data_IF_467545386688
#
_entry.id   IF_467545386688
#
_cell.length_a   1.000
_cell.length_b   1.000
_cell.length_c   1.000
_cell.angle_alpha   90.00
_cell.angle_beta   90.00
_cell.angle_gamma   90.00
#
_symmetry.space_group_name_H-M   'P 1'
#
loop_
_entity.id
_entity.type
_entity.pdbx_description
1 polymer ?
#
# COMPACT_ATOMS: atom_id res chain seq x y z
N UNK A 1 6.73 -9.91 23.87
CA UNK A 1 7.00 -9.18 22.86
C UNK A 1 6.65 -8.53 21.77
N UNK A 2 5.20 -8.66 21.77
CA UNK A 2 4.22 -9.23 20.73
C UNK A 2 2.82 -8.12 19.76
N UNK A 3 2.22 -7.35 20.84
CA UNK A 3 1.80 -6.08 20.71
C UNK A 3 2.32 -5.23 19.86
N UNK A 4 3.62 -5.18 19.60
CA UNK A 4 3.79 -3.85 19.08
C UNK A 4 3.90 -4.05 17.43
N UNK A 5 3.87 -5.69 17.15
CA UNK A 5 4.05 -6.15 15.62
C UNK A 5 2.17 -5.51 15.10
N UNK A 6 1.49 -5.47 16.07
CA UNK A 6 -0.15 -5.79 15.39
C UNK A 6 -0.66 -3.92 15.45
N UNK A 7 0.46 -3.07 16.43
CA UNK A 7 0.05 -1.42 16.31
C UNK A 7 1.24 -1.05 15.03
N UNK A 8 2.11 -1.87 14.49
CA UNK A 8 2.86 -1.18 13.57
C UNK A 8 2.87 -0.35 12.92
N UNK A 9 1.59 -0.64 11.85
CA UNK A 9 1.35 0.27 10.72
C UNK A 9 0.42 1.38 10.97
N UNK A 10 -0.67 1.56 12.10
CA UNK A 10 -1.33 2.27 12.49
C UNK A 10 0.00 3.15 13.37
N UNK A 11 0.86 2.89 13.87
CA UNK A 11 1.79 3.69 14.71
C UNK A 11 2.72 4.01 13.64
N UNK A 12 3.47 3.43 12.53
CA UNK A 12 3.98 4.12 11.69
C UNK A 12 2.80 5.19 10.75
N UNK A 13 1.71 4.92 10.57
CA UNK A 13 0.58 6.01 9.68
C UNK A 13 0.76 6.86 10.88
N UNK A 14 0.62 6.82 11.89
CA UNK A 14 1.05 8.08 13.01
C UNK A 14 1.73 8.66 12.82
N UNK A 15 3.25 8.26 13.32
CA UNK A 15 3.98 8.84 13.60
C UNK A 15 4.47 9.81 12.13
N UNK A 16 4.59 8.97 10.98
CA UNK A 16 4.17 10.03 9.24
C UNK A 16 3.20 10.68 9.41
N UNK A 17 1.82 11.23 9.93
CA UNK A 17 0.94 11.96 10.59
C UNK A 17 1.31 13.25 10.85
N UNK A 18 2.21 12.91 12.60
CA UNK A 18 2.41 13.67 13.28
C UNK A 18 3.65 14.36 12.38
N UNK A 19 5.03 13.83 12.32
CA UNK A 19 5.99 14.38 11.48
C UNK A 19 5.06 15.10 10.22
N UNK A 20 4.45 14.80 9.71
CA UNK A 20 3.99 15.75 8.55
C UNK A 20 3.14 16.99 8.79
N UNK A 21 2.34 16.84 10.00
CA UNK A 21 1.86 17.65 10.69
C UNK A 21 2.80 18.93 11.60
N UNK A 22 4.18 18.14 11.93
CA UNK A 22 4.91 19.11 12.22
C UNK A 22 5.56 19.90 11.35
N UNK A 23 5.89 19.28 10.14
CA UNK A 23 6.61 20.04 8.94
C UNK A 23 5.55 21.14 8.61
N UNK A 24 4.32 21.09 8.51
CA UNK A 24 3.52 21.71 8.43
C UNK A 24 3.40 23.51 8.54
N UNK A 25 3.93 23.09 10.09
CA UNK A 25 3.99 24.53 11.22
C UNK A 25 5.09 25.07 10.90
N UNK A 26 6.13 24.80 9.99
CA UNK A 26 7.33 25.77 9.27
C UNK A 26 6.80 26.84 8.46
N UNK A 27 5.75 26.95 8.00
CA UNK A 27 5.28 27.90 7.15
C UNK A 27 6.22 27.61 5.52
N UNK A 28 6.80 26.86 5.27
CA UNK A 28 7.67 26.27 3.87
C UNK A 28 6.96 26.09 3.05
N UNK A 29 6.98 25.81 1.97
CA UNK A 29 6.51 25.48 0.60
C UNK A 29 6.76 23.75 0.87
N UNK A 30 5.13 22.98 0.74
CA UNK A 30 5.42 21.59 1.32
C UNK A 30 6.01 20.79 0.13
N UNK A 31 6.40 20.84 -0.51
CA UNK A 31 7.45 20.24 -1.95
C UNK A 31 8.25 20.29 -1.76
N UNK A 32 8.98 21.55 -0.54
CA UNK A 32 10.77 21.83 -0.32
C UNK A 32 10.62 20.70 1.37
N UNK A 33 9.64 20.85 1.93
CA UNK A 33 9.31 20.59 3.88
C UNK A 33 9.43 19.31 3.60
N UNK A 34 8.40 18.08 2.46
CA UNK A 34 8.71 17.14 2.78
C UNK A 34 9.93 16.04 2.57
N UNK A 35 10.17 16.32 1.11
CA UNK A 35 11.72 15.51 0.82
C UNK A 35 12.46 15.59 2.27
N UNK A 36 12.73 17.13 2.70
CA UNK A 36 13.89 17.56 3.88
C UNK A 36 13.40 16.53 4.42
N UNK A 37 12.20 16.39 5.39
CA UNK A 37 11.42 15.56 6.51
C UNK A 37 11.88 13.81 6.00
N UNK A 38 11.48 13.39 4.87
CA UNK A 38 12.16 12.43 4.10
C UNK A 38 13.68 12.14 4.70
N UNK A 39 14.07 12.95 4.35
CA UNK A 39 16.04 12.97 3.63
C UNK A 39 16.44 12.59 5.89
N UNK A 40 15.99 13.69 6.49
CA UNK A 40 15.83 14.02 8.08
C UNK A 40 15.96 12.54 8.37
N UNK A 41 14.58 11.90 7.95
CA UNK A 41 14.50 10.27 8.61
C UNK A 41 15.46 9.45 8.00
N UNK A 42 15.70 9.33 6.73
CA UNK A 42 16.55 8.44 6.66
C UNK A 42 17.89 8.41 7.84
N UNK A 43 18.43 9.53 8.19
CA UNK A 43 19.77 9.34 9.00
C UNK A 43 19.26 8.78 10.31
N UNK A 44 18.12 8.37 10.68
CA UNK A 44 17.86 7.87 11.68
C UNK A 44 17.77 6.29 11.56
N UNK A 45 19.04 5.67 12.56
CA UNK A 45 18.98 4.08 12.38
C UNK A 45 17.72 3.64 12.82
N UNK A 46 16.88 4.06 13.23
CA UNK A 46 15.88 3.16 13.75
C UNK A 46 14.82 2.74 12.42
N UNK A 47 14.97 3.53 11.09
CA UNK A 47 14.02 3.71 10.48
C UNK A 47 13.88 2.03 9.72
N UNK A 48 15.02 1.08 9.51
CA UNK A 48 15.52 -0.23 9.26
C UNK A 48 14.72 -0.93 9.58
N UNK A 49 13.90 -1.25 10.85
CA UNK A 49 13.21 -2.25 11.59
C UNK A 49 12.22 -2.07 11.32
N UNK A 50 11.42 -1.21 10.41
CA UNK A 50 10.01 -1.16 9.94
C UNK A 50 9.61 -0.54 8.70
N UNK A 51 10.35 -0.28 8.02
CA UNK A 51 10.02 0.78 6.51
C UNK A 51 9.77 1.93 6.54
N UNK A 52 9.70 2.42 7.97
CA UNK A 52 9.17 3.60 8.20
C UNK A 52 9.37 4.73 6.98
N UNK A 53 11.20 4.74 6.42
CA UNK A 53 11.23 4.90 5.35
C UNK A 53 10.95 5.07 3.93
N UNK A 54 10.49 4.25 3.43
CA UNK A 54 9.61 3.96 2.75
C UNK A 54 7.89 3.70 2.53
N UNK A 55 7.03 4.01 3.77
CA UNK A 55 6.35 4.15 4.01
C UNK A 55 5.69 5.93 4.39
N UNK A 56 6.63 6.89 4.83
CA UNK A 56 6.60 7.98 4.87
C UNK A 56 6.74 8.69 3.35
N UNK A 57 7.86 8.11 2.65
CA UNK A 57 8.03 8.38 1.59
C UNK A 57 6.35 8.38 0.45
N UNK A 58 5.61 7.16 0.23
CA UNK A 58 4.42 7.49 0.13
C UNK A 58 3.32 7.81 -0.09
N UNK A 59 3.56 8.46 1.83
CA UNK A 59 2.79 9.00 2.25
C UNK A 59 2.62 10.47 1.67
N UNK A 60 3.71 11.33 1.53
CA UNK A 60 4.43 12.18 1.16
C UNK A 60 3.88 12.18 -0.36
N UNK A 61 4.28 11.43 -1.15
CA UNK A 61 3.69 11.43 -2.74
C UNK A 61 2.18 11.10 -2.49
N UNK A 62 1.20 10.27 -1.72
CA UNK A 62 0.21 10.28 -1.86
C UNK A 62 -0.70 12.13 -1.34
N UNK A 63 -0.13 12.29 -0.47
CA UNK A 63 -0.38 13.89 0.17
C UNK A 63 -0.14 14.88 -1.17
N UNK A 64 0.43 14.93 -1.79
CA UNK A 64 0.93 15.65 -2.66
C UNK A 64 0.13 15.53 -4.09
N UNK A 65 -0.05 14.40 -4.31
CA UNK A 65 -1.24 14.06 -5.65
C UNK A 65 -2.72 14.52 -5.18
N UNK A 66 -3.19 14.15 -4.13
CA UNK A 66 -4.10 14.89 -3.28
C UNK A 66 -4.11 16.16 -3.71
N UNK A 67 -2.99 16.88 -3.23
CA UNK A 67 -3.08 18.68 -3.33
C UNK A 67 -3.45 18.76 -4.99
N UNK A 68 -2.87 18.44 -6.01
CA UNK A 68 -2.82 18.44 -7.27
C UNK A 68 -3.52 17.35 -7.90
N UNK A 69 -5.04 17.10 -7.05
CA UNK A 69 -5.56 16.30 -7.60
C UNK A 69 -6.25 16.31 -8.69
N UNK A 70 -6.90 17.78 -9.24
CA UNK A 70 -7.66 18.82 -9.97
C UNK A 70 -7.00 18.85 -11.66
N UNK A 71 -5.59 19.21 -11.00
CA UNK A 71 -4.55 19.18 -12.11
C UNK A 71 -4.04 17.48 -13.00
N UNK A 72 -4.07 16.64 -11.98
CA UNK A 72 -4.04 15.23 -12.61
C UNK A 72 -4.80 14.67 -13.14
N UNK A 73 -6.43 14.90 -12.77
CA UNK A 73 -7.46 14.95 -13.25
C UNK A 73 -8.20 15.07 -14.67
N UNK A 74 -7.20 16.66 -15.25
CA UNK A 74 -7.22 17.17 -16.42
C UNK A 74 -6.15 16.54 -17.50
N UNK A 75 -5.38 15.68 -17.32
CA UNK A 75 -4.58 15.08 -17.58
C UNK A 75 -4.84 13.53 -17.98
N UNK A 76 -5.63 13.22 -17.24
CA UNK A 76 -6.17 11.66 -16.57
C UNK A 76 -5.87 10.85 -17.78
N UNK A 77 -6.25 10.90 -19.12
CA UNK A 77 -6.03 9.95 -20.04
C UNK A 77 -4.39 10.21 -20.96
N UNK A 78 -3.79 10.80 -20.78
CA UNK A 78 -1.92 10.81 -21.52
C UNK A 78 -1.27 10.12 -20.24
N UNK A 79 -1.59 10.40 -19.06
CA UNK A 79 -1.07 10.22 -17.85
C UNK A 79 -1.31 8.77 -17.76
N UNK A 80 -2.29 7.92 -18.02
CA UNK A 80 -3.15 6.58 -18.12
C UNK A 80 -2.17 5.78 -18.91
N UNK A 81 -2.26 6.77 -20.47
CA UNK A 81 -1.73 6.13 -21.69
C UNK A 81 0.24 5.84 -21.01
N UNK A 82 0.30 7.09 -20.90
CA UNK A 82 2.39 6.85 -20.51
C UNK A 82 2.20 5.98 -19.39
N UNK A 83 1.72 6.27 -18.73
CA UNK A 83 1.98 5.14 -17.29
C UNK A 83 2.04 3.64 -17.73
N UNK A 84 0.57 2.82 -18.43
CA UNK A 84 0.14 1.79 -18.81
C UNK A 84 1.28 1.28 -19.79
N UNK A 85 2.33 1.97 -20.74
CA UNK A 85 3.07 1.84 -21.79
C UNK A 85 4.70 0.83 -20.82
N UNK A 86 5.03 2.49 -19.81
CA UNK A 86 6.26 2.36 -18.95
C UNK A 86 5.94 1.36 -18.08
N UNK A 87 4.39 0.85 -17.35
CA UNK A 87 4.50 -0.41 -16.81
C UNK A 87 4.53 -1.50 -17.23
N UNK A 88 4.24 -1.42 -18.87
CA UNK A 88 4.37 -3.21 -19.63
C UNK A 88 5.89 -3.33 -19.81
N UNK A 89 6.74 -2.53 -20.38
CA UNK A 89 8.25 -2.31 -20.24
C UNK A 89 8.90 -2.58 -19.18
N UNK A 90 8.67 -2.26 -18.08
CA UNK A 90 8.95 -2.85 -16.27
C UNK A 90 8.48 -3.87 -16.33
N UNK A 91 7.50 -4.12 -16.57
CA UNK A 91 6.97 -6.12 -16.19
C UNK A 91 8.15 -6.62 -17.39
N UNK A 92 8.35 -6.51 -18.86
CA UNK A 92 8.83 -7.24 -20.04
C UNK A 92 10.47 -7.39 -19.22
N UNK A 93 10.80 -6.34 -18.81
CA UNK A 93 12.07 -5.92 -18.12
C UNK A 93 12.64 -6.64 -16.62
N UNK A 94 11.72 -7.33 -16.66
CA UNK A 94 11.59 -8.05 -14.68
C UNK A 94 11.79 -6.98 -13.86
N UNK A 95 12.05 -5.72 -13.96
CA UNK A 95 11.92 -4.40 -12.86
C UNK A 95 11.19 -4.44 -11.76
N UNK A 96 10.31 -5.59 -11.71
CA UNK A 96 9.33 -5.68 -10.61
C UNK A 96 9.90 -6.65 -9.70
N UNK A 97 11.11 -7.43 -9.97
CA UNK A 97 11.88 -8.55 -8.76
C UNK A 97 13.18 -7.56 -7.61
N UNK A 98 13.00 -6.37 -8.21
CA UNK A 98 13.83 -5.13 -7.36
C UNK A 98 13.34 -4.77 -5.86
N UNK A 99 12.57 -5.78 -5.21
CA UNK A 99 11.86 -5.32 -3.87
C UNK A 99 12.83 -5.41 -2.56
N UNK A 100 13.83 -4.46 -3.05
CA UNK A 100 14.99 -4.18 -1.71
C UNK A 100 14.19 -3.85 -0.71
N UNK A 101 14.66 -3.73 0.60
CA UNK A 101 14.61 -2.86 1.50
C UNK A 101 15.43 -1.22 1.56
N UNK A 102 14.30 -0.74 1.62
CA UNK A 102 14.61 0.99 1.40
C UNK A 102 15.67 1.66 2.48
N UNK A 103 17.41 0.72 2.70
CA UNK A 103 17.90 1.56 3.54
C UNK A 103 18.48 2.76 3.15
N UNK A 104 19.47 3.07 3.87
CA UNK A 104 20.73 4.12 3.38
C UNK A 104 21.41 3.83 2.49
N UNK A 105 22.08 2.44 2.50
CA UNK A 105 22.77 2.16 1.36
C UNK A 105 22.76 2.00 0.21
N UNK A 106 21.10 1.28 -0.11
CA UNK A 106 20.82 1.52 -1.14
C UNK A 106 20.28 3.01 -2.17
N UNK A 107 20.27 3.56 -1.26
CA UNK A 107 19.86 5.28 -1.47
C UNK A 107 21.17 6.09 -2.13
N UNK A 108 22.49 5.31 -1.46
CA UNK A 108 23.59 5.47 -2.03
C UNK A 108 24.54 5.39 -3.01
N UNK A 109 24.12 3.81 -2.91
CA UNK A 109 24.81 2.34 -3.79
C UNK A 109 24.25 2.69 -4.89
N UNK A 110 22.87 2.81 -5.04
CA UNK A 110 22.06 2.52 -6.18
C UNK A 110 20.68 3.07 -6.18
N UNK A 111 21.21 4.29 -6.58
CA UNK A 111 19.39 5.51 -6.10
C UNK A 111 18.91 5.03 -7.25
N UNK A 112 19.52 4.87 -8.37
CA UNK A 112 18.96 4.47 -9.65
C UNK A 112 17.57 3.13 -9.48
N UNK A 113 18.15 2.44 -8.63
CA UNK A 113 17.03 1.14 -8.08
C UNK A 113 15.42 1.59 -7.76
N UNK A 114 16.50 2.35 -6.75
CA UNK A 114 14.84 2.84 -5.62
C UNK A 114 13.96 3.97 -6.82
N UNK A 115 14.62 4.97 -7.48
CA UNK A 115 13.68 5.54 -8.43
C UNK A 115 12.66 4.75 -9.29
N UNK A 116 12.93 3.46 -10.04
CA UNK A 116 12.84 2.67 -10.79
C UNK A 116 11.40 1.93 -9.82
N UNK A 117 11.86 1.81 -8.98
CA UNK A 117 11.10 0.58 -7.92
C UNK A 117 9.98 1.86 -7.29
N UNK A 118 10.04 3.16 -7.51
CA UNK A 118 8.78 4.04 -7.07
C UNK A 118 8.28 3.86 -8.19
N UNK A 119 8.67 4.53 -9.54
CA UNK A 119 8.25 4.87 -10.64
C UNK A 119 7.30 3.46 -10.83
N UNK A 120 7.76 2.70 -10.97
CA UNK A 120 6.93 1.15 -11.61
C UNK A 120 6.11 0.91 -10.47
N UNK A 121 6.06 1.19 -9.33
CA UNK A 121 5.32 1.60 -8.13
C UNK A 121 4.08 2.17 -8.34
N UNK A 122 4.06 3.57 -8.86
CA UNK A 122 3.48 4.91 -9.12
C UNK A 122 2.26 3.98 -10.45
N UNK A 123 3.05 3.87 -11.33
CA UNK A 123 3.03 3.10 -12.61
C UNK A 123 1.55 2.33 -12.63
N UNK A 124 2.50 1.49 -11.87
CA UNK A 124 1.13 0.08 -11.54
C UNK A 124 -0.46 0.67 -10.67
N UNK A 125 0.01 1.67 -10.00
CA UNK A 125 -1.29 2.29 -8.80
C UNK A 125 -2.36 2.84 -10.39
N UNK A 126 -1.83 3.92 -10.99
CA UNK A 126 -2.07 4.48 -11.85
C UNK A 126 -3.01 3.83 -13.25
N UNK A 127 -2.17 2.44 -12.87
CA UNK A 127 -3.09 1.70 -14.55
C UNK A 127 -4.04 1.06 -13.82
N UNK A 128 -3.90 0.38 -12.98
CA UNK A 128 -5.10 -0.54 -11.65
C UNK A 128 -6.27 0.70 -11.75
N UNK A 129 -6.06 2.07 -11.69
CA UNK A 129 -6.92 2.96 -11.23
C UNK A 129 -7.52 3.03 -12.76
N UNK A 130 -6.87 3.04 -13.53
CA UNK A 130 -7.20 3.56 -14.87
C UNK A 130 -7.89 2.14 -15.38
N UNK A 131 -7.34 1.30 -15.22
CA UNK A 131 -8.44 0.04 -15.95
C UNK A 131 -9.50 0.14 -15.01
N UNK A 132 -9.71 0.24 -14.04
CA UNK A 132 -11.26 0.37 -12.79
C UNK A 132 -12.04 1.19 -13.44
N UNK A 133 -11.88 2.65 -13.92
CA UNK A 133 -12.54 3.20 -14.32
C UNK A 133 -13.21 3.12 -15.78
N UNK A 134 -12.04 2.36 -16.71
CA UNK A 134 -12.73 1.89 -17.88
C UNK A 134 -13.38 1.30 -17.84
N UNK A 135 -13.12 0.09 -17.04
CA UNK A 135 -14.27 -1.22 -16.94
C UNK A 135 -15.33 -0.50 -16.45
N UNK A 136 -15.44 0.79 -15.49
CA UNK A 136 -16.85 1.57 -14.68
C UNK A 136 -17.73 2.31 -16.33
N UNK A 137 -16.96 2.47 -17.38
CA UNK A 137 -17.23 3.48 -18.56
C UNK A 137 -18.06 2.62 -19.32
N UNK A 138 -17.38 0.91 -19.60
CA UNK A 138 -17.26 0.64 -20.60
C UNK A 138 -18.71 -0.73 -19.98
N UNK A 139 -18.53 -0.57 -18.80
CA UNK A 139 -19.46 -2.15 -18.27
C UNK A 139 -20.65 -1.34 -17.04
N UNK A 140 -20.51 -0.28 -16.72
CA UNK A 140 -21.31 0.19 -15.39
C UNK A 140 -22.57 0.79 -16.41
N UNK A 141 -23.05 0.43 -17.71
CA UNK A 141 -24.42 0.16 -17.62
C UNK A 141 -25.10 -0.95 -17.71
N UNK A 142 -24.14 -2.03 -16.98
CA UNK A 142 -24.77 -3.55 -16.31
C UNK A 142 -24.69 -3.57 -15.05
N UNK A 143 -26.10 -3.67 -14.51
CA UNK A 143 -26.01 -3.45 -12.99
C UNK A 143 -24.86 -4.33 -12.20
N UNK A 144 -25.18 -5.61 -12.70
CA UNK A 144 -24.10 -6.42 -11.93
C UNK A 144 -22.56 -6.18 -11.76
N UNK A 145 -21.53 -5.53 -12.88
CA UNK A 145 -20.56 -4.65 -13.06
C UNK A 145 -20.82 -3.72 -12.09
N UNK A 146 -21.68 -2.75 -11.80
CA UNK A 146 -21.65 -1.66 -11.09
C UNK A 146 -21.66 -2.33 -9.30
N UNK A 147 -22.79 -3.49 -9.05
CA UNK A 147 -22.47 -4.09 -7.99
C UNK A 147 -21.13 -4.55 -7.59
N UNK A 148 -20.55 -5.15 -8.66
CA UNK A 148 -18.96 -5.82 -8.14
C UNK A 148 -18.29 -4.89 -7.37
N UNK A 149 -18.31 -3.89 -8.41
CA UNK A 149 -16.92 -2.90 -7.98
C UNK A 149 -17.49 -1.78 -6.34
N UNK A 150 -18.80 -1.80 -6.35
CA UNK A 150 -19.46 -1.25 -5.48
C UNK A 150 -19.32 -1.75 -3.79
N UNK A 151 -18.85 -3.16 -4.30
CA UNK A 151 -18.76 -4.43 -2.95
C UNK A 151 -17.35 -4.31 -3.26
N UNK A 152 -16.52 -4.12 -4.09
CA UNK A 152 -14.86 -4.18 -3.58
C UNK A 152 -14.40 -2.49 -3.03
N UNK A 153 -15.58 -1.64 -3.92
CA UNK A 153 -14.94 -0.10 -2.80
C UNK A 153 -15.81 -0.50 -1.32
N UNK A 154 -16.69 -1.12 -1.06
CA UNK A 154 -17.12 -1.12 0.20
C UNK A 154 -16.01 -2.18 1.37
N UNK A 155 -15.39 -3.51 0.54
CA UNK A 155 -14.13 -3.92 1.38
C UNK A 155 -12.95 -3.10 1.42
N UNK A 156 -12.30 -2.38 -0.07
CA UNK A 156 -11.27 -1.14 0.12
C UNK A 156 -11.90 -0.04 1.66
N UNK A 157 -12.81 0.04 1.83
CA UNK A 157 -13.27 0.88 3.02
C UNK A 157 -12.48 0.38 4.62
N UNK A 158 -12.67 -0.71 4.60
CA UNK A 158 -12.08 -1.92 5.75
C UNK A 158 -10.85 -2.24 5.42
N UNK A 159 -9.60 -1.54 4.60
CA UNK A 159 -8.61 -2.06 4.37
C UNK A 159 -7.90 -1.71 5.81
N UNK A 160 -7.55 -0.73 6.53
CA UNK A 160 -6.89 -0.79 7.79
C UNK A 160 -7.46 -1.71 8.56
N UNK A 161 -8.91 -2.33 9.16
CA UNK A 161 -8.80 -3.42 9.63
C UNK A 161 -8.82 -4.78 9.23
N UNK A 162 -8.29 -4.90 7.70
CA UNK A 162 -7.94 -6.20 7.24
C UNK A 162 -6.73 -5.91 7.61
N UNK A 163 -6.21 -5.07 7.42
CA UNK A 163 -4.36 -5.17 7.68
C UNK A 163 -4.48 -5.51 9.06
N UNK A 164 -4.99 -5.11 10.16
CA UNK A 164 -5.23 -4.96 11.91
C UNK A 164 -4.83 -6.93 11.62
N UNK A 165 -6.14 -7.37 11.10
CA UNK A 165 -6.35 -8.88 11.59
C UNK A 165 -5.98 -9.74 10.62
N UNK A 166 -5.28 -9.58 9.37
CA UNK A 166 -4.49 -10.15 8.72
C UNK A 166 -3.01 -10.44 9.33
N UNK A 167 -2.46 -9.54 9.87
CA UNK A 167 -1.33 -9.27 10.58
C UNK A 167 -1.15 -10.48 11.79
N UNK A 168 -2.84 -10.36 12.41
CA UNK A 168 -2.85 -11.30 13.72
C UNK A 168 -3.08 -12.34 13.19
N UNK A 169 -3.84 -12.48 12.45
CA UNK A 169 -4.15 -14.65 11.69
C UNK A 169 -2.58 -15.31 10.92
N UNK A 170 -1.62 -14.32 10.47
CA UNK A 170 -0.51 -14.77 9.86
C UNK A 170 0.75 -14.85 11.06
N UNK A 171 0.42 -14.14 12.14
CA UNK A 171 1.48 -13.71 13.10
C UNK A 171 1.03 -14.74 14.29
N UNK A 172 -0.16 -15.19 14.54
CA UNK A 172 -0.95 -15.85 15.48
C UNK A 172 -0.93 -17.56 15.02
N UNK A 173 -1.96 -17.38 14.19
CA UNK A 173 -2.37 -18.94 13.24
C UNK A 173 -1.23 -19.37 12.44
N UNK A 174 -0.26 -18.64 11.78
CA UNK A 174 0.62 -19.62 10.40
C UNK A 174 2.03 -19.93 11.72
N UNK A 175 2.34 -19.03 12.02
CA UNK A 175 3.62 -18.87 12.60
C UNK A 175 3.80 -20.09 13.56
N UNK A 176 2.19 -20.36 14.52
CA UNK A 176 2.14 -21.33 15.32
C UNK A 176 1.84 -22.47 14.84
N UNK A 177 1.22 -22.94 13.40
CA UNK A 177 1.11 -24.14 13.00
C UNK A 177 1.56 -24.08 11.76
N UNK A 178 2.06 -23.98 11.59
CA UNK A 178 2.81 -24.22 9.87
C UNK A 178 4.64 -24.21 10.00
N UNK A 179 5.13 -25.12 10.69
CA UNK A 179 6.50 -25.16 10.23
C UNK A 179 6.41 -25.94 8.68
N UNK A 180 6.41 -25.01 7.79
CA UNK A 180 6.21 -25.17 6.46
C UNK A 180 7.03 -25.60 6.00
N UNK A 181 7.35 -27.24 5.69
CA UNK A 181 7.95 -28.38 5.19
C UNK A 181 8.11 -27.27 4.13
N UNK A 182 9.31 -26.84 3.29
CA UNK A 182 9.28 -27.25 1.50
C UNK A 182 8.90 -27.99 0.65
N UNK A 183 7.92 -27.70 0.66
CA UNK A 183 7.11 -28.24 -0.66
C UNK A 183 7.21 -27.11 -1.77
N UNK A 184 8.41 -27.66 -2.77
CA UNK A 184 8.95 -27.32 -3.84
C UNK A 184 8.24 -27.70 -4.78
N UNK A 185 7.41 -27.07 -5.15
CA UNK A 185 5.88 -26.53 -6.64
C UNK A 185 6.92 -25.32 -6.96
N UNK A 186 6.83 -25.26 -8.60
CA UNK A 186 7.32 -24.73 -9.29
C UNK A 186 7.39 -23.33 -9.38
N UNK A 187 8.80 -22.30 -8.62
CA UNK A 187 8.58 -20.97 -8.12
C UNK A 187 7.78 -19.90 -8.95
N UNK A 188 7.66 -20.18 -10.14
CA UNK A 188 6.88 -19.17 -11.12
C UNK A 188 5.44 -19.50 -10.63
N UNK A 189 4.66 -20.94 -10.63
CA UNK A 189 3.15 -20.90 -10.38
C UNK A 189 3.15 -20.68 -9.12
N UNK A 190 3.72 -20.68 -7.79
CA UNK A 190 3.72 -20.59 -6.54
C UNK A 190 3.35 -18.95 -6.55
N UNK A 191 4.49 -18.57 -7.31
CA UNK A 191 4.64 -16.63 -6.74
C UNK A 191 3.63 -16.30 -7.71
N UNK A 192 3.36 -16.76 -9.03
CA UNK A 192 2.08 -15.70 -10.00
C UNK A 192 0.23 -16.16 -9.40
N UNK A 193 0.55 -17.20 -9.23
CA UNK A 193 -1.20 -17.31 -9.42
C UNK A 193 -1.36 -18.44 -7.72
N UNK A 194 -0.54 -18.57 -6.76
CA UNK A 194 -1.02 -19.32 -5.60
C UNK A 194 -0.85 -18.57 -4.51
N UNK A 195 0.13 -17.54 -4.17
CA UNK A 195 0.00 -16.59 -3.54
C UNK A 195 -0.76 -15.30 -3.87
N UNK A 196 -1.44 -15.05 -4.81
CA UNK A 196 -2.34 -13.58 -4.64
C UNK A 196 -3.82 -14.64 -4.91
N UNK A 197 -3.95 -15.79 -5.27
CA UNK A 197 -5.24 -17.02 -4.57
C UNK A 197 -5.09 -16.52 -3.19
N UNK A 198 -4.24 -17.23 -2.38
CA UNK A 198 -4.09 -17.38 -0.90
C UNK A 198 -4.66 -15.82 -0.02
N UNK A 199 -3.79 -14.93 -1.08
CA UNK A 199 -3.90 -13.26 -0.42
C UNK A 199 -5.19 -12.96 -0.72
N UNK A 200 -6.02 -13.28 -1.76
CA UNK A 200 -7.35 -12.66 -1.67
C UNK A 200 -8.21 -13.40 -0.73
N UNK A 201 -7.82 -14.89 -0.69
CA UNK A 201 -8.93 -15.49 0.37
C UNK A 201 -8.92 -15.00 1.25
N UNK A 202 -7.67 -14.85 2.06
CA UNK A 202 -7.17 -14.62 3.64
C UNK A 202 -7.93 -12.60 3.57
N UNK A 203 -7.83 -12.19 2.43
CA UNK A 203 -8.46 -10.84 2.55
C UNK A 203 -10.26 -10.96 2.84
N UNK A 204 -10.46 -11.44 2.05
CA UNK A 204 -11.96 -11.89 2.33
C UNK A 204 -12.61 -12.26 3.20
N UNK A 205 -11.43 -13.50 4.26
CA UNK A 205 -11.85 -14.09 5.69
C UNK A 205 -11.65 -12.63 6.49
N UNK A 206 -10.65 -11.92 6.28
CA UNK A 206 -10.34 -10.52 7.63
C UNK A 206 -11.22 -9.85 7.46
N UNK A 207 -11.48 -9.39 6.29
CA UNK A 207 -13.00 -8.67 5.82
C UNK A 207 -14.46 -8.94 6.93
N UNK A 208 -14.95 -10.48 6.52
CA UNK A 208 -15.82 -10.87 7.26
C UNK A 208 -15.38 -10.85 8.77
N UNK A 209 -14.41 -11.37 8.91
CA UNK A 209 -14.08 -10.72 10.44
C UNK A 209 -14.06 -9.33 11.40
N UNK A 210 -13.66 -8.44 10.06
CA UNK A 210 -13.95 -7.25 10.45
C UNK A 210 -15.33 -6.60 10.71
N UNK A 211 -15.88 -7.24 10.11
CA UNK A 211 -17.74 -6.77 10.11
C UNK A 211 -18.09 -7.29 10.82
N UNK A 212 -17.85 -8.32 11.71
CA UNK A 212 -18.37 -9.06 13.13
C UNK A 212 -17.69 -7.82 14.16
N UNK A 213 -16.65 -7.96 14.04
CA UNK A 213 -15.78 -7.50 15.52
C UNK A 213 -16.30 -5.82 15.20
N UNK A 214 -16.43 -5.16 14.28
CA UNK A 214 -16.92 -3.78 14.26
C UNK A 214 -18.32 -3.26 15.02
N UNK A 215 -19.29 -4.59 15.54
CA UNK A 215 -19.95 -4.25 16.43
C UNK A 215 -19.73 -3.85 17.59
N UNK A 216 -18.58 -4.39 18.33
CA UNK A 216 -17.94 -3.65 19.52
C UNK A 216 -17.10 -2.69 19.57
N UNK A 217 -17.90 -1.38 20.08
CA UNK A 217 -17.51 -0.12 19.94
C UNK A 217 -15.81 0.24 20.41
N UNK A 218 -15.58 -0.54 21.05
CA UNK A 218 -14.07 -0.38 21.53
C UNK A 218 -13.35 -0.96 20.48
N UNK A 219 -12.92 -1.82 19.91
CA UNK A 219 -12.71 -2.02 18.96
C UNK A 219 -12.54 -1.56 17.57
N UNK A 220 -13.85 -0.67 17.13
CA UNK A 220 -14.10 -0.23 16.37
C UNK A 220 -13.33 1.17 16.66
N UNK A 221 -13.52 1.62 17.44
CA UNK A 221 -12.29 2.94 17.87
C UNK A 221 -11.10 2.43 16.84
N UNK A 222 -10.88 1.97 18.55
CA UNK A 222 -9.14 1.59 18.70
C UNK A 222 -8.71 1.13 17.81
N UNK A 223 -9.02 -0.28 16.40
CA UNK A 223 -8.63 -0.25 15.79
C UNK A 223 -8.78 -0.32 14.31
N UNK A 224 -10.12 0.21 14.48
CA UNK A 224 -10.77 0.41 12.79
C UNK A 224 -10.96 1.75 12.41
N UNK A 225 -10.64 2.63 13.32
CA UNK A 225 -10.51 4.14 13.25
C UNK A 225 -12.40 4.52 12.98
N UNK A 226 -13.16 4.01 14.14
CA UNK A 226 -14.31 4.34 13.99
C UNK A 226 -15.05 4.36 12.93
N UNK A 227 -15.51 3.04 11.80
CA UNK A 227 -16.02 2.73 10.63
C UNK A 227 -17.31 2.62 11.25
N UNK A 228 -18.62 3.20 10.21
CA UNK A 228 -19.64 2.62 10.14
C UNK A 228 -20.25 2.07 9.21
#
# INVERSE_FOLDING_TARGET
MEIIGCVWFLKNLFVCYFIARFVKCVKIPVEITFPLSWVILLIIPFGGTLMINFLYFYFCIGYLIHKYLDYLQTYKIPLFGISLVFFIIAVCQNWTNLSEKVDMNLLMYSSFRFMVQVFVGLSGSIVVIGICELIYKLFGKRQRVGKILSYFSTIGRYTLGIYVVQTFIIERLITAYIKLNEIVISSAFTDIIFIPLIGSALCLVCYYVVRITQSIKVINILFYGGQK
#
